data_IF_882625655375
#
_entry.id   IF_882625655375
#
_cell.length_a   1.000
_cell.length_b   1.000
_cell.length_c   1.000
_cell.angle_alpha   90.00
_cell.angle_beta   90.00
_cell.angle_gamma   90.00
#
_symmetry.space_group_name_H-M   'P 1'
#
loop_
_entity.id
_entity.type
_entity.pdbx_description
1 polymer ?
#
# COMPACT_ATOMS: atom_id res chain seq x y z
N UNK A 1 -9.41 10.04 17.82
CA UNK A 1 -8.62 9.55 16.60
C UNK A 1 -7.53 9.28 17.15
N UNK A 2 -6.86 9.97 18.28
CA UNK A 2 -5.41 10.48 18.58
C UNK A 2 -4.70 9.05 18.86
N UNK A 3 -5.02 8.09 18.73
CA UNK A 3 -4.53 6.81 19.43
C UNK A 3 -3.96 5.81 17.53
N UNK A 4 -4.64 6.09 16.58
CA UNK A 4 -4.18 5.12 15.24
C UNK A 4 -2.91 5.74 14.79
N UNK A 5 -2.34 7.25 14.78
CA UNK A 5 -1.10 7.84 13.91
C UNK A 5 -0.11 6.98 14.68
N UNK A 6 0.55 6.00 14.81
CA UNK A 6 1.71 5.07 15.10
C UNK A 6 1.79 3.69 13.69
N UNK A 7 3.07 3.83 14.09
CA UNK A 7 3.96 2.40 13.15
C UNK A 7 2.94 1.09 13.24
N UNK A 8 2.19 0.86 14.24
CA UNK A 8 1.23 0.16 14.38
C UNK A 8 0.19 -0.30 13.36
N UNK A 9 0.01 1.23 13.13
CA UNK A 9 -1.13 1.29 11.82
C UNK A 9 -0.78 1.73 10.73
N UNK A 10 0.99 1.23 9.93
CA UNK A 10 1.41 2.03 9.07
C UNK A 10 0.51 1.64 7.71
N UNK A 11 0.49 0.01 7.81
CA UNK A 11 -0.16 0.05 6.21
C UNK A 11 -1.18 0.04 6.65
N UNK A 12 -2.25 -0.07 7.56
CA UNK A 12 -3.40 0.06 7.38
C UNK A 12 -3.61 1.32 6.88
N UNK A 13 -3.45 2.70 7.54
CA UNK A 13 -2.94 3.77 6.60
C UNK A 13 -2.77 4.01 5.17
N UNK A 14 -1.85 2.75 5.18
CA UNK A 14 -0.99 3.18 3.76
C UNK A 14 -2.09 2.30 2.43
N UNK A 15 -3.09 1.47 2.81
CA UNK A 15 -4.12 1.12 2.44
C UNK A 15 -5.39 1.46 2.76
N UNK A 16 -6.06 2.17 3.97
CA UNK A 16 -6.94 3.17 3.67
C UNK A 16 -6.69 4.56 2.53
N UNK A 17 -5.29 4.71 3.01
CA UNK A 17 -5.01 6.04 1.54
C UNK A 17 -4.91 5.68 0.42
N UNK A 18 -4.35 3.99 -0.54
CA UNK A 18 -4.66 3.91 -1.36
C UNK A 18 -6.01 3.42 -2.28
N UNK A 19 -7.21 2.84 -0.99
CA UNK A 19 -8.78 2.46 -1.08
C UNK A 19 -9.01 4.07 -1.47
N UNK A 20 -8.47 5.46 -0.53
CA UNK A 20 -9.42 6.42 -1.16
C UNK A 20 -8.87 7.19 -2.19
N UNK A 21 -8.28 6.64 -2.67
CA UNK A 21 -6.99 7.10 -3.71
C UNK A 21 -8.03 6.42 -5.21
N UNK A 22 -8.13 5.24 -4.92
CA UNK A 22 -8.77 4.09 -5.87
C UNK A 22 -10.50 4.55 -6.24
N UNK A 23 -10.81 5.16 -4.97
CA UNK A 23 -12.27 5.85 -4.66
C UNK A 23 -12.51 7.13 -5.84
N UNK A 24 -11.34 8.22 -5.63
CA UNK A 24 -11.24 9.41 -6.41
C UNK A 24 -10.83 8.97 -7.82
N UNK A 25 -10.14 8.12 -8.18
CA UNK A 25 -10.18 7.48 -9.24
C UNK A 25 -11.30 7.38 -10.44
N UNK A 26 -12.50 5.96 -9.47
CA UNK A 26 -13.28 6.10 -9.80
C UNK A 26 -14.10 6.99 -10.19
N UNK A 27 -14.25 8.04 -9.23
CA UNK A 27 -15.19 9.36 -9.25
C UNK A 27 -14.57 10.00 -10.50
N UNK A 28 -13.07 10.72 -10.85
CA UNK A 28 -12.61 11.25 -11.90
C UNK A 28 -13.10 10.17 -13.27
N UNK A 29 -13.02 9.29 -13.52
CA UNK A 29 -13.68 8.36 -14.29
C UNK A 29 -14.77 8.87 -14.33
N UNK A 30 -15.81 8.85 -14.11
CA UNK A 30 -17.43 9.46 -14.13
C UNK A 30 -17.69 10.86 -14.92
N UNK A 31 -16.69 11.85 -14.07
CA UNK A 31 -17.03 13.24 -13.85
C UNK A 31 -16.44 13.75 -15.37
N UNK A 32 -15.49 13.43 -15.27
CA UNK A 32 -14.29 13.65 -16.13
C UNK A 32 -13.97 12.91 -17.58
N UNK A 33 -14.01 11.73 -17.51
CA UNK A 33 -13.80 11.00 -18.34
C UNK A 33 -15.22 10.39 -19.20
N UNK A 34 -16.48 11.11 -18.65
CA UNK A 34 -18.20 10.47 -19.35
C UNK A 34 -17.87 9.34 -19.51
N UNK A 35 -17.17 8.63 -19.07
CA UNK A 35 -17.75 6.98 -19.23
C UNK A 35 -19.10 6.50 -18.25
N UNK A 36 -20.44 6.04 -19.25
CA UNK A 36 -21.49 5.74 -18.97
C UNK A 36 -21.21 4.20 -17.84
N UNK A 37 -20.34 3.52 -17.76
CA UNK A 37 -19.85 2.13 -17.21
C UNK A 37 -19.05 2.28 -16.00
N UNK A 38 -19.09 1.82 -15.09
CA UNK A 38 -18.87 1.80 -13.75
C UNK A 38 -17.20 1.05 -14.11
N UNK A 39 -16.03 2.32 -13.56
CA UNK A 39 -14.67 0.50 -13.61
C UNK A 39 -15.06 -0.06 -12.59
N UNK A 40 -15.67 -1.15 -12.64
CA UNK A 40 -16.30 -2.01 -11.51
C UNK A 40 -15.08 -2.88 -10.65
N UNK A 41 -14.21 -3.14 -11.56
CA UNK A 41 -13.13 -3.60 -11.27
C UNK A 41 -11.97 -2.72 -10.28
N UNK A 42 -12.00 -1.64 -10.40
CA UNK A 42 -11.34 -0.51 -9.62
C UNK A 42 -11.94 -0.57 -8.36
N UNK A 43 -13.35 -0.48 -8.58
CA UNK A 43 -14.18 -0.29 -7.42
C UNK A 43 -14.63 -1.13 -6.10
N UNK A 44 -14.42 -2.55 -7.14
CA UNK A 44 -14.42 -3.91 -5.72
C UNK A 44 -12.89 -3.45 -5.75
N UNK A 45 -11.70 -3.56 -6.32
CA UNK A 45 -10.58 -3.70 -5.45
C UNK A 45 -10.20 -2.56 -4.55
N UNK A 46 -10.74 -0.95 -4.31
CA UNK A 46 -11.30 0.07 -3.34
C UNK A 46 -11.98 -0.28 -2.41
N UNK A 47 -12.85 -1.22 -2.09
CA UNK A 47 -13.57 -1.74 -1.52
C UNK A 47 -12.69 -3.15 -0.94
N UNK A 48 -12.51 -3.80 -1.28
CA UNK A 48 -11.47 -4.79 -0.57
C UNK A 48 -10.56 -4.25 -0.11
N UNK A 49 -9.70 -3.47 -0.43
CA UNK A 49 -8.16 -3.17 0.50
C UNK A 49 -9.15 -2.11 1.06
N UNK A 50 -10.00 -1.40 1.38
CA UNK A 50 -10.67 -0.25 2.14
C UNK A 50 -11.38 -1.30 3.25
N UNK A 51 -11.88 -2.42 3.34
CA UNK A 51 -12.06 -3.58 3.92
C UNK A 51 -11.10 -3.81 4.60
N UNK A 52 -10.08 -4.36 4.24
CA UNK A 52 -9.23 -5.10 4.82
C UNK A 52 -8.37 -3.86 5.36
N UNK A 53 -8.56 -2.66 5.60
CA UNK A 53 -7.53 -1.43 6.11
C UNK A 53 -8.52 -1.24 7.22
N UNK A 54 -9.46 -1.41 7.11
CA UNK A 54 -10.55 -0.94 8.27
C UNK A 54 -10.41 -2.08 9.56
N UNK A 55 -11.02 -3.45 9.03
CA UNK A 55 -10.12 -4.53 9.79
C UNK A 55 -8.98 -4.37 10.65
N UNK A 56 -7.85 -4.14 9.96
CA UNK A 56 -6.86 -3.48 10.42
C UNK A 56 -6.62 -2.96 11.59
N UNK A 57 -7.41 -1.69 11.24
CA UNK A 57 -7.81 -0.66 12.37
C UNK A 57 -8.71 -1.17 13.83
N UNK A 58 -9.04 -1.84 13.62
CA UNK A 58 -9.88 -2.89 14.76
C UNK A 58 -9.17 -4.07 15.13
N UNK A 59 -7.76 -3.83 14.71
CA UNK A 59 -6.77 -5.10 14.98
C UNK A 59 -7.11 -6.11 15.35
N UNK A 60 -7.74 -6.79 13.92
CA UNK A 60 -8.49 -7.89 13.70
C UNK A 60 -7.23 -8.82 12.98
N UNK A 61 -6.34 -10.08 13.89
CA UNK A 61 -5.48 -10.40 13.87
C UNK A 61 -4.87 -11.02 12.09
N UNK A 62 -5.91 -11.97 11.31
CA UNK A 62 -6.06 -11.91 9.92
C UNK A 62 -5.68 -10.77 8.88
N UNK A 63 -6.34 -9.27 9.21
CA UNK A 63 -6.12 -8.41 8.79
C UNK A 63 -4.88 -7.62 8.88
N UNK A 64 -4.15 -7.99 9.53
CA UNK A 64 -2.68 -7.64 10.47
C UNK A 64 -1.87 -8.23 9.42
N UNK A 65 -2.49 -9.78 9.42
CA UNK A 65 -1.12 -10.34 8.62
C UNK A 65 -1.48 -10.26 6.89
N UNK A 66 -2.37 -9.77 6.34
CA UNK A 66 -2.86 -9.94 4.96
C UNK A 66 -1.73 -8.65 4.82
N UNK A 67 -2.36 -7.11 5.77
CA UNK A 67 -1.62 -6.23 5.36
C UNK A 67 0.03 -5.96 5.53
N UNK A 68 0.38 -7.15 6.67
CA UNK A 68 1.92 -7.57 6.70
C UNK A 68 2.42 -8.11 5.74
N UNK A 69 1.99 -9.02 5.01
CA UNK A 69 2.16 -9.77 3.83
C UNK A 69 1.94 -9.38 2.26
N UNK A 70 1.16 -7.54 2.38
CA UNK A 70 1.15 -7.11 1.25
C UNK A 70 2.94 -6.20 1.45
N UNK A 71 3.13 -5.54 2.67
CA UNK A 71 4.12 -4.90 2.74
C UNK A 71 5.10 -5.65 2.81
N UNK A 72 5.27 -6.85 2.62
CA UNK A 72 6.33 -7.77 2.36
C UNK A 72 6.70 -8.19 1.02
N UNK A 73 5.38 -8.30 0.36
CA UNK A 73 5.61 -8.76 -0.64
C UNK A 73 6.02 -7.41 -1.79
N UNK A 74 5.32 -6.37 -1.64
CA UNK A 74 5.89 -4.88 -2.23
C UNK A 74 7.75 -4.21 -1.65
N UNK A 75 7.96 -4.68 -0.13
CA UNK A 75 9.37 -4.43 -0.29
C UNK A 75 10.37 -5.33 -0.67
N UNK A 76 10.03 -6.43 -1.53
CA UNK A 76 10.35 -7.56 -2.30
C UNK A 76 10.64 -7.68 -3.68
N UNK A 77 9.18 -6.90 -4.14
CA UNK A 77 9.00 -6.31 -5.45
C UNK A 77 9.99 -5.27 -5.43
N UNK A 78 9.90 -4.10 -4.74
CA UNK A 78 11.06 -2.86 -5.01
C UNK A 78 11.83 -3.51 -4.96
N UNK A 79 12.79 -4.08 -4.29
CA UNK A 79 14.27 -4.62 -4.18
C UNK A 79 14.46 -5.45 -5.26
N UNK A 80 13.65 -6.12 -6.22
CA UNK A 80 14.13 -6.57 -7.16
C UNK A 80 13.87 -5.73 -8.38
N UNK A 81 13.03 -4.60 -8.23
CA UNK A 81 13.23 -3.48 -9.06
C UNK A 81 14.17 -3.12 -8.90
N UNK A 82 14.65 -2.55 -8.05
CA UNK A 82 16.03 -1.70 -8.30
C UNK A 82 17.23 -2.48 -8.92
N UNK A 83 17.26 -3.62 -9.31
CA UNK A 83 18.31 -4.31 -9.98
C UNK A 83 18.04 -4.67 -11.31
N UNK A 84 16.50 -5.03 -11.78
CA UNK A 84 15.63 -5.40 -12.78
C UNK A 84 14.77 -4.12 -13.69
N UNK A 85 14.40 -3.40 -12.98
CA UNK A 85 13.13 -2.50 -13.77
C UNK A 85 14.07 -1.66 -14.48
N UNK A 86 13.45 -1.65 -15.82
CA UNK A 86 13.84 -0.75 -17.03
C UNK A 86 12.82 0.46 -16.84
N UNK A 87 11.54 0.05 -16.69
CA UNK A 87 10.55 0.82 -16.71
C UNK A 87 10.81 2.20 -15.71
N UNK A 88 11.32 2.24 -14.08
CA UNK A 88 11.89 3.07 -13.09
C UNK A 88 13.06 3.75 -13.37
N UNK A 89 13.99 2.79 -13.98
CA UNK A 89 14.85 3.62 -15.10
C UNK A 89 14.59 4.44 -15.38
N UNK A 90 14.26 4.38 -16.59
CA UNK A 90 13.54 5.05 -17.14
C UNK A 90 12.83 6.58 -17.00
N UNK A 91 11.77 6.27 -15.88
CA UNK A 91 11.08 7.48 -15.64
C UNK A 91 11.87 8.22 -14.25
N UNK A 92 12.54 7.61 -13.73
CA UNK A 92 13.77 8.40 -12.55
C UNK A 92 15.10 9.07 -13.28
N UNK A 93 15.54 8.26 -14.06
CA UNK A 93 16.70 8.57 -14.96
C UNK A 93 17.62 8.41 -13.79
N UNK A 94 18.74 9.30 -13.44
CA UNK A 94 20.53 9.69 -12.65
C UNK A 94 19.28 9.24 -11.18
N UNK A 95 18.03 9.45 -10.86
CA UNK A 95 17.38 9.62 -9.20
C UNK A 95 17.14 8.25 -8.97
N UNK A 96 17.18 7.15 -10.16
CA UNK A 96 16.50 6.07 -10.03
C UNK A 96 17.20 5.14 -8.80
N UNK A 97 18.80 4.90 -8.65
CA UNK A 97 19.00 4.08 -7.71
C UNK A 97 18.94 4.25 -6.36
N UNK A 98 19.08 5.93 -6.09
CA UNK A 98 18.87 6.54 -4.98
C UNK A 98 17.25 6.78 -4.03
N UNK A 99 16.75 6.59 -5.05
CA UNK A 99 15.26 6.39 -4.74
C UNK A 99 14.86 5.50 -4.62
N UNK A 100 14.97 4.51 -5.27
CA UNK A 100 14.79 2.79 -5.31
C UNK A 100 15.02 2.24 -4.09
N UNK A 101 16.44 2.84 -3.82
CA UNK A 101 17.03 2.28 -2.58
C UNK A 101 16.30 2.97 -1.30
N UNK A 102 16.56 4.02 -1.13
CA UNK A 102 15.58 4.84 0.07
C UNK A 102 14.26 4.08 -0.09
N UNK A 103 13.29 3.91 -0.95
CA UNK A 103 12.26 3.39 -0.73
C UNK A 103 12.49 1.98 -0.59
N UNK A 104 13.07 0.98 -0.40
CA UNK A 104 13.67 -0.15 -0.11
C UNK A 104 13.58 -0.30 1.46
N UNK A 105 14.67 0.23 1.84
CA UNK A 105 14.87 0.67 2.74
C UNK A 105 14.18 0.31 4.04
N UNK A 106 12.86 2.17 3.17
CA UNK A 106 11.67 2.66 4.20
C UNK A 106 10.75 1.19 4.19
N UNK A 107 10.40 0.66 3.21
CA UNK A 107 9.52 -0.01 3.43
C UNK A 107 10.45 -1.59 3.98
N UNK A 108 11.25 -2.03 3.90
CA UNK A 108 11.71 -2.98 4.96
C UNK A 108 11.75 -2.81 6.76
N UNK A 109 11.84 -1.63 6.87
CA UNK A 109 11.60 -1.00 7.90
C UNK A 109 10.27 -0.93 8.95
N UNK A 110 9.23 -0.64 8.14
CA UNK A 110 8.40 -0.38 8.30
C UNK A 110 7.36 -1.21 8.29
N UNK A 111 7.86 -2.24 7.59
CA UNK A 111 7.73 -3.82 7.12
C UNK A 111 7.48 -5.00 8.93
N UNK A 112 9.11 -4.53 9.32
CA UNK A 112 9.85 -4.77 10.33
C UNK A 112 8.91 -3.92 11.64
N UNK A 113 8.75 -3.16 11.53
CA UNK A 113 8.44 -2.20 12.68
C UNK A 113 6.51 -2.62 12.73
N UNK A 114 5.81 -2.70 11.85
CA UNK A 114 4.61 -3.25 11.97
C UNK A 114 4.79 -4.79 12.07
N UNK A 115 5.34 -5.73 12.34
CA UNK A 115 5.67 -6.98 12.30
C UNK A 115 5.60 -7.14 13.99
N UNK A 116 6.33 -6.55 14.37
CA UNK A 116 6.73 -6.41 15.66
C UNK A 116 6.03 -5.74 16.72
N UNK A 117 5.10 -4.39 16.02
CA UNK A 117 4.53 -3.71 16.83
C UNK A 117 2.84 -4.80 17.03
N UNK A 118 2.70 -5.47 15.74
CA UNK A 118 1.15 -6.41 15.91
C UNK A 118 1.44 -7.65 16.53
N UNK A 119 2.74 -7.98 16.66
CA UNK A 119 3.32 -9.65 17.46
C UNK A 119 2.43 -10.73 16.12
N UNK A 120 2.75 -10.46 15.11
CA UNK A 120 2.49 -11.27 13.83
C UNK A 120 2.77 -12.44 13.90
N UNK A 121 3.53 -13.29 14.37
CA UNK A 121 4.79 -14.34 14.60
C UNK A 121 5.12 -15.05 16.26
N UNK A 122 4.44 -13.96 16.69
CA UNK A 122 4.77 -14.55 18.56
C UNK A 122 3.57 -15.25 18.93
#
# INVERSE_FOLDING_TARGET
MSGKLSLRYAFDWLFAAAAAAAGVGVLQTFVIGRHYIIPSVILTVAVVIGNVAWYGFRDRPWAKTVLFWCGFLATAHFFFALFWSKKYRELLGGAFEPVCAVLVLLLAWLTWQYARRNAIFR
#
